data_IF_464988370827
#
_entry.id   IF_464988370827
#
_cell.length_a   1.000
_cell.length_b   1.000
_cell.length_c   1.000
_cell.angle_alpha   90.00
_cell.angle_beta   90.00
_cell.angle_gamma   90.00
#
_symmetry.space_group_name_H-M   'P 1'
#
loop_
_entity.id
_entity.type
_entity.pdbx_description
1 polymer ?
#
# COMPACT_ATOMS: atom_id res chain seq x y z
N UNK A 1 5.48 19.22 -23.40
CA UNK A 1 6.54 17.81 -22.94
C UNK A 1 6.82 18.47 -21.82
N UNK A 2 6.11 18.44 -20.53
CA UNK A 2 6.74 18.55 -19.69
C UNK A 2 8.12 17.16 -19.20
N UNK A 3 9.04 17.54 -18.52
CA UNK A 3 9.83 16.19 -18.41
C UNK A 3 9.69 15.73 -17.38
N UNK A 4 8.71 14.49 -17.63
CA UNK A 4 8.13 13.41 -16.48
C UNK A 4 9.04 13.10 -15.40
N UNK A 5 8.79 13.17 -14.21
CA UNK A 5 9.87 13.38 -13.55
C UNK A 5 9.65 11.85 -12.82
N UNK A 6 11.09 11.44 -13.03
CA UNK A 6 11.12 9.65 -13.12
C UNK A 6 12.50 9.79 -12.26
N UNK A 7 12.13 8.81 -11.21
CA UNK A 7 13.20 7.92 -10.72
C UNK A 7 13.86 6.30 -10.78
N UNK A 8 14.93 6.21 -10.62
CA UNK A 8 15.24 4.58 -10.30
C UNK A 8 14.70 4.11 -9.11
N UNK A 9 14.27 2.61 -9.00
CA UNK A 9 13.31 1.98 -8.42
C UNK A 9 13.74 0.80 -8.83
N UNK A 10 14.08 -0.38 -8.05
CA UNK A 10 14.30 -2.07 -8.09
C UNK A 10 12.86 -2.89 -7.71
N UNK A 11 12.78 -2.63 -6.53
CA UNK A 11 11.81 -3.19 -6.22
C UNK A 11 10.29 -2.51 -6.08
N UNK A 12 10.61 -1.15 -5.16
CA UNK A 12 8.88 -1.00 -5.24
C UNK A 12 8.14 -0.38 -6.26
N UNK A 13 8.11 -1.18 -6.98
CA UNK A 13 7.58 -0.75 -8.46
C UNK A 13 5.91 -0.46 -8.98
N UNK A 14 5.40 -0.56 -8.06
CA UNK A 14 3.65 -0.68 -7.80
C UNK A 14 3.35 -0.29 -6.49
N UNK A 15 3.40 1.40 -6.44
CA UNK A 15 3.20 1.79 -4.91
C UNK A 15 2.15 2.98 -5.18
N UNK A 16 1.77 2.85 -3.96
CA UNK A 16 0.35 3.71 -3.31
C UNK A 16 0.30 3.84 -2.22
N UNK A 17 0.89 5.57 -1.95
CA UNK A 17 1.04 6.40 -0.87
C UNK A 17 -0.07 7.54 -0.18
N UNK A 18 -0.20 7.27 0.73
CA UNK A 18 -1.21 7.93 1.71
C UNK A 18 -0.71 8.97 2.10
N UNK A 19 -1.48 10.34 1.80
CA UNK A 19 -0.70 11.65 2.37
C UNK A 19 -1.81 12.43 2.89
N UNK A 20 -2.00 13.25 3.53
CA UNK A 20 -2.59 14.25 4.19
C UNK A 20 -1.81 15.71 4.02
N UNK A 21 -2.21 16.72 3.53
CA UNK A 21 -1.48 18.13 3.76
C UNK A 21 -2.19 18.85 4.81
N UNK A 22 -1.27 19.27 5.56
CA UNK A 22 -1.60 20.04 6.95
C UNK A 22 -2.06 21.31 6.89
N UNK A 23 -2.99 22.02 7.61
CA UNK A 23 -3.24 23.31 7.68
C UNK A 23 -2.41 24.37 7.13
N UNK A 24 -1.06 24.08 6.69
CA UNK A 24 0.00 25.18 6.81
C UNK A 24 0.43 24.42 4.87
N UNK A 25 0.56 23.52 4.56
CA UNK A 25 0.06 23.39 3.12
C UNK A 25 1.32 22.20 3.15
N UNK A 26 1.78 22.08 4.12
CA UNK A 26 2.89 20.32 4.20
C UNK A 26 2.48 19.23 4.04
N UNK A 27 3.08 18.67 2.92
CA UNK A 27 2.51 16.66 3.00
C UNK A 27 3.19 16.05 4.12
N UNK A 28 2.04 15.32 4.78
CA UNK A 28 2.55 14.57 5.78
C UNK A 28 2.31 12.93 5.45
N UNK A 29 2.90 12.33 5.50
CA UNK A 29 3.10 10.56 4.76
C UNK A 29 2.02 10.21 6.35
N UNK A 30 0.98 9.34 5.56
CA UNK A 30 0.19 8.66 6.73
C UNK A 30 -0.04 6.95 6.77
N UNK A 31 0.99 6.22 5.11
CA UNK A 31 0.95 5.18 5.01
C UNK A 31 1.27 4.52 3.58
N UNK A 32 2.31 3.69 3.60
CA UNK A 32 2.55 3.12 2.16
C UNK A 32 2.17 2.01 1.85
N UNK A 33 1.10 1.67 1.23
CA UNK A 33 0.60 0.20 0.85
C UNK A 33 1.63 -0.88 0.34
N UNK A 34 1.39 -1.94 0.43
CA UNK A 34 2.11 -3.48 0.08
C UNK A 34 2.40 -3.40 -1.27
N UNK A 35 1.03 -2.75 -2.18
CA UNK A 35 0.42 -2.69 -3.63
C UNK A 35 -0.73 -1.75 -3.08
N UNK A 36 -0.70 -0.98 -4.70
CA UNK A 36 -1.79 0.01 -5.02
C UNK A 36 -3.08 -0.59 -5.23
N UNK A 37 -3.83 -0.49 -4.59
CA UNK A 37 -5.54 -0.39 -5.01
C UNK A 37 -5.75 0.92 -5.48
N UNK A 38 -7.24 0.67 -6.21
CA UNK A 38 -8.05 1.91 -6.35
C UNK A 38 -7.38 2.20 -7.79
N UNK A 39 -7.09 1.41 -8.64
CA UNK A 39 -6.31 1.66 -10.11
C UNK A 39 -7.74 1.17 -10.94
N UNK A 40 -8.90 1.17 -10.49
CA UNK A 40 -10.30 1.38 -11.72
C UNK A 40 -10.53 2.46 -11.62
N UNK A 41 -10.72 3.12 -10.09
CA UNK A 41 -11.10 4.33 -9.88
C UNK A 41 -10.15 5.20 -10.88
N UNK A 42 -8.69 5.10 -10.70
CA UNK A 42 -8.00 5.32 -11.08
C UNK A 42 -8.69 5.94 -12.99
N UNK A 43 -8.21 4.63 -13.48
CA UNK A 43 -8.83 4.45 -14.96
C UNK A 43 -10.17 5.02 -14.96
N UNK A 44 -11.30 5.48 -14.09
CA UNK A 44 -12.49 6.15 -14.15
C UNK A 44 -12.32 7.24 -14.18
N UNK A 45 -11.54 8.37 -13.76
CA UNK A 45 -11.31 9.30 -13.57
C UNK A 45 -10.22 10.19 -14.32
N UNK A 46 -9.17 9.13 -15.10
CA UNK A 46 -8.27 9.86 -15.30
C UNK A 46 -8.34 9.10 -16.82
N UNK A 47 -8.87 8.26 -17.33
CA UNK A 47 -9.37 7.42 -18.89
C UNK A 47 -7.55 6.83 -19.21
N UNK A 48 -6.45 6.92 -17.87
CA UNK A 48 -5.33 6.57 -18.09
C UNK A 48 -4.38 5.03 -18.07
N UNK A 49 -3.81 4.45 -19.06
CA UNK A 49 -3.58 3.40 -19.04
C UNK A 49 -2.18 3.17 -18.45
N UNK A 50 -1.34 4.23 -18.36
CA UNK A 50 0.13 4.33 -18.06
C UNK A 50 0.57 3.32 -16.73
N UNK A 51 -0.33 3.49 -16.00
CA UNK A 51 -0.03 2.65 -14.92
C UNK A 51 0.60 1.20 -15.19
N UNK A 52 -0.48 0.83 -16.09
CA UNK A 52 -0.10 -0.66 -16.38
C UNK A 52 0.87 -1.02 -17.59
N UNK A 53 0.88 0.53 -18.21
CA UNK A 53 1.95 0.01 -19.31
C UNK A 53 3.77 0.68 -18.76
N UNK A 54 3.77 1.43 -17.74
CA UNK A 54 4.83 1.46 -17.05
C UNK A 54 5.47 0.01 -16.46
N UNK A 55 4.37 -0.58 -15.63
CA UNK A 55 4.65 -2.40 -15.16
C UNK A 55 4.82 -3.13 -16.18
N UNK A 56 3.95 -3.31 -17.18
CA UNK A 56 4.23 -4.16 -18.34
C UNK A 56 5.82 -4.19 -18.57
N UNK A 57 5.66 -2.73 -18.41
CA UNK A 57 7.78 -2.19 -19.29
C UNK A 57 8.71 -2.79 -18.17
N UNK A 58 8.33 -2.97 -17.17
CA UNK A 58 9.03 -3.91 -16.09
C UNK A 58 9.44 -5.17 -16.66
N UNK A 59 7.74 -5.68 -16.43
CA UNK A 59 7.87 -7.01 -16.18
C UNK A 59 8.19 -7.32 -18.20
N UNK A 60 7.85 -7.00 -19.23
CA UNK A 60 8.73 -7.25 -20.55
C UNK A 60 10.18 -6.74 -20.53
N UNK A 61 11.23 -6.70 -19.22
CA UNK A 61 12.37 -6.93 -19.22
C UNK A 61 12.98 -7.95 -19.11
N UNK A 62 12.43 -8.69 -18.23
CA UNK A 62 13.11 -10.12 -18.03
C UNK A 62 12.80 -11.29 -18.97
N UNK A 63 13.77 -12.51 -19.10
CA UNK A 63 13.73 -13.08 -19.97
C UNK A 63 12.99 -14.23 -20.19
N UNK A 64 12.08 -14.34 -19.55
CA UNK A 64 11.06 -15.61 -19.09
C UNK A 64 10.06 -14.97 -19.24
N UNK A 65 9.02 -15.83 -19.36
CA UNK A 65 7.52 -15.53 -18.87
C UNK A 65 6.98 -14.63 -17.82
N UNK A 66 6.06 -13.88 -18.55
CA UNK A 66 5.32 -12.96 -17.44
C UNK A 66 4.41 -13.68 -17.05
N UNK A 67 4.43 -14.12 -15.68
CA UNK A 67 3.20 -15.09 -14.45
C UNK A 67 1.82 -13.60 -14.15
N UNK A 68 1.00 -14.18 -13.57
CA UNK A 68 0.05 -13.47 -12.98
C UNK A 68 -0.16 -14.23 -11.82
N UNK A 69 -0.28 -14.07 -10.40
CA UNK A 69 -1.19 -14.78 -9.47
C UNK A 69 -2.07 -14.29 -9.04
N UNK A 70 -2.87 -15.09 -9.01
CA UNK A 70 -4.70 -14.71 -8.43
C UNK A 70 -4.63 -15.69 -7.63
N UNK A 71 -5.97 -15.12 -6.85
CA UNK A 71 -6.45 -16.34 -5.30
C UNK A 71 -7.43 -17.15 -6.17
N UNK A 72 -8.04 -17.91 -5.51
CA UNK A 72 -9.00 -19.19 -6.16
C UNK A 72 -10.39 -18.59 -5.75
N UNK A 73 -11.25 -17.88 -6.18
CA UNK A 73 -12.52 -17.79 -5.49
C UNK A 73 -12.23 -16.64 -4.28
N UNK A 74 -11.68 -15.76 -4.53
CA UNK A 74 -11.46 -14.94 -3.74
C UNK A 74 -12.85 -13.72 -3.25
N UNK A 75 -12.90 -13.99 -2.01
CA UNK A 75 -14.11 -13.93 -1.27
C UNK A 75 -14.91 -12.17 -1.54
N UNK A 76 -14.23 -11.44 -2.12
CA UNK A 76 -14.48 -10.16 -2.90
C UNK A 76 -14.82 -10.39 -3.99
N UNK A 77 -16.14 -9.91 -4.10
CA UNK A 77 -16.99 -10.20 -5.45
C UNK A 77 -16.39 -9.13 -6.81
N UNK A 78 -15.75 -8.54 -6.37
CA UNK A 78 -14.80 -7.59 -7.35
C UNK A 78 -13.20 -8.38 -7.24
N UNK A 79 -12.87 -8.85 -6.37
CA UNK A 79 -11.39 -9.67 -6.40
C UNK A 79 -10.79 -10.53 -7.71
N UNK A 80 -11.75 -10.93 -7.85
CA UNK A 80 -11.79 -12.14 -9.33
C UNK A 80 -11.60 -11.15 -10.42
N UNK A 81 -13.06 -10.08 -10.35
CA UNK A 81 -12.77 -8.87 -11.46
C UNK A 81 -11.93 -8.20 -11.61
N UNK A 82 -11.05 -7.73 -10.20
CA UNK A 82 -9.69 -6.88 -10.25
C UNK A 82 -8.56 -7.76 -10.50
N UNK A 83 -8.41 -8.70 -10.31
CA UNK A 83 -7.33 -9.66 -11.02
C UNK A 83 -7.39 -9.74 -12.44
N UNK A 84 -8.59 -9.78 -12.93
CA UNK A 84 -8.72 -10.21 -14.17
C UNK A 84 -8.96 -8.32 -14.85
N UNK A 85 -9.17 -7.73 -14.29
CA UNK A 85 -8.77 -6.14 -14.80
C UNK A 85 -7.57 -5.72 -14.76
N UNK A 86 -6.74 -5.92 -13.88
CA UNK A 86 -5.42 -5.71 -13.88
C UNK A 86 -4.61 -6.71 -14.88
N UNK A 87 -4.96 -8.36 -14.93
CA UNK A 87 -4.59 -9.07 -15.66
C UNK A 87 -4.95 -8.37 -17.28
N UNK A 88 -5.97 -7.73 -17.46
CA UNK A 88 -6.97 -7.54 -18.93
C UNK A 88 -5.84 -6.40 -19.34
N UNK A 89 -5.88 -5.92 -18.39
CA UNK A 89 -5.02 -4.21 -18.75
C UNK A 89 -3.61 -4.49 -18.85
N UNK A 90 -2.64 -5.17 -18.00
CA UNK A 90 -1.50 -5.54 -18.40
C UNK A 90 -0.94 -5.99 -19.74
N UNK A 91 -2.18 -7.41 -19.80
CA UNK A 91 -1.73 -7.95 -21.17
C UNK A 91 -2.11 -7.10 -22.67
N UNK A 92 -2.33 -6.11 -22.42
CA UNK A 92 -2.12 -5.04 -23.53
C UNK A 92 -0.79 -4.43 -24.01
N UNK A 93 0.02 -4.21 -22.83
CA UNK A 93 1.29 -4.19 -23.01
C UNK A 93 2.15 -5.01 -22.99
N UNK A 94 2.15 -6.65 -22.30
CA UNK A 94 3.08 -7.60 -22.51
C UNK A 94 3.44 -7.76 -23.65
N UNK A 95 4.91 -8.71 -23.84
CA UNK A 95 4.71 -8.51 -25.19
C UNK A 95 4.85 -10.05 -25.40
N UNK A 96 4.66 -10.65 -24.63
CA UNK A 96 4.15 -12.26 -24.21
C UNK A 96 3.12 -12.72 -23.53
N UNK A 97 1.88 -13.54 -23.64
CA UNK A 97 0.80 -14.32 -23.12
C UNK A 97 0.70 -13.94 -21.73
N UNK A 98 0.59 -13.49 -20.86
CA UNK A 98 1.25 -14.10 -19.53
C UNK A 98 0.23 -15.56 -18.84
N UNK A 99 1.48 -16.45 -18.20
CA UNK A 99 1.03 -17.23 -17.80
C UNK A 99 0.24 -16.79 -16.53
N UNK A 100 -1.36 -17.45 -16.32
CA UNK A 100 -2.22 -17.27 -15.26
C UNK A 100 -2.00 -18.67 -14.29
N UNK A 101 -1.92 -18.03 -12.53
CA UNK A 101 -1.15 -18.69 -11.68
C UNK A 101 -2.33 -18.42 -10.55
N UNK A 102 -2.67 -19.56 -10.19
CA UNK A 102 -3.23 -19.55 -8.86
C UNK A 102 -1.92 -19.24 -7.14
N UNK A 103 -2.41 -19.02 -6.51
CA UNK A 103 -1.78 -18.34 -5.69
C UNK A 103 -1.82 -20.06 -4.59
N UNK A 104 -2.76 -20.39 -4.23
CA UNK A 104 -2.73 -21.84 -3.85
C UNK A 104 -1.61 -22.45 -4.01
N UNK A 105 -1.72 -22.82 -5.30
CA UNK A 105 -1.04 -23.89 -5.98
C UNK A 105 0.54 -23.43 -6.16
N UNK A 106 1.40 -22.54 -5.55
CA UNK A 106 2.38 -21.60 -5.34
C UNK A 106 2.87 -21.28 -4.19
N UNK A 107 2.29 -22.10 -3.27
CA UNK A 107 2.53 -21.26 -1.41
C UNK A 107 4.26 -22.43 -1.48
N UNK A 108 4.58 -23.52 -2.00
CA UNK A 108 5.68 -24.16 -1.64
C UNK A 108 6.77 -23.62 -2.39
N UNK A 109 7.98 -23.24 -1.57
CA UNK A 109 9.34 -22.62 -1.79
C UNK A 109 9.83 -23.75 -2.92
N UNK A 110 10.10 -22.84 -4.31
CA UNK A 110 10.73 -23.44 -5.65
C UNK A 110 10.90 -22.00 -6.36
N UNK A 111 11.48 -22.87 -7.47
CA UNK A 111 11.75 -21.60 -8.81
C UNK A 111 11.23 -21.62 -10.03
N UNK A 112 9.96 -22.80 -10.02
CA UNK A 112 8.67 -22.76 -11.03
C UNK A 112 7.69 -22.20 -9.99
N UNK A 113 6.73 -21.83 -11.20
CA UNK A 113 5.38 -21.65 -11.12
C UNK A 113 4.09 -22.49 -11.74
N UNK A 114 3.43 -22.87 -10.92
CA UNK A 114 2.40 -23.97 -11.63
C UNK A 114 1.10 -22.88 -11.89
N UNK A 115 1.27 -22.82 -13.58
CA UNK A 115 0.04 -22.25 -14.54
C UNK A 115 -1.26 -23.42 -13.67
N UNK A 116 -2.50 -22.43 -14.40
CA UNK A 116 -3.76 -22.58 -13.82
C UNK A 116 -3.87 -24.27 -14.60
N UNK A 117 -3.04 -24.17 -15.81
CA UNK A 117 -3.21 -25.30 -16.65
C UNK A 117 -2.31 -26.12 -16.30
N UNK A 118 -2.13 -26.54 -15.32
CA UNK A 118 -1.14 -27.38 -14.28
C UNK A 118 0.40 -27.58 -15.10
N UNK A 119 1.04 -26.79 -15.65
CA UNK A 119 2.28 -26.17 -16.47
C UNK A 119 3.18 -26.09 -15.80
N UNK A 120 4.38 -26.51 -15.21
CA UNK A 120 4.96 -26.07 -14.59
C UNK A 120 6.31 -24.80 -15.64
N UNK A 121 6.53 -23.72 -14.94
CA UNK A 121 6.63 -22.44 -16.17
C UNK A 121 8.22 -21.92 -15.02
N UNK A 122 9.87 -21.93 -15.30
CA UNK A 122 10.46 -20.55 -14.48
C UNK A 122 10.07 -19.34 -15.01
N UNK A 123 9.59 -18.61 -14.09
CA UNK A 123 9.08 -16.97 -14.27
C UNK A 123 9.94 -16.03 -14.87
N UNK A 124 9.86 -15.36 -15.49
CA UNK A 124 10.57 -14.61 -15.74
C UNK A 124 10.48 -12.86 -15.02
N UNK A 125 8.88 -12.63 -14.68
CA UNK A 125 8.41 -11.46 -14.02
C UNK A 125 7.60 -12.01 -13.62
N UNK A 126 6.67 -11.58 -12.11
CA UNK A 126 5.84 -12.18 -11.43
C UNK A 126 5.34 -10.87 -10.88
N UNK A 127 3.90 -11.00 -11.16
CA UNK A 127 3.34 -9.91 -10.89
C UNK A 127 2.05 -10.62 -9.81
N UNK A 128 1.98 -10.18 -8.70
CA UNK A 128 1.00 -10.23 -7.78
C UNK A 128 0.22 -9.33 -6.94
N UNK A 129 -0.93 -9.23 -7.13
CA UNK A 129 -1.91 -8.24 -6.45
C UNK A 129 -1.38 -7.78 -4.80
N UNK A 130 -1.85 -8.94 -3.75
CA UNK A 130 -1.75 -8.52 -2.64
C UNK A 130 -1.79 -10.03 -1.93
N UNK A 131 -0.90 -10.87 -2.38
CA UNK A 131 -1.00 -12.27 -1.57
C UNK A 131 0.40 -12.33 -1.46
N UNK A 132 0.63 -13.07 -0.27
CA UNK A 132 2.42 -13.58 -0.06
C UNK A 132 2.45 -14.83 -1.17
N UNK A 133 3.77 -14.83 -1.50
CA UNK A 133 4.70 -15.62 -1.96
C UNK A 133 5.85 -15.87 -1.41
N UNK A 134 6.20 -17.51 -1.40
CA UNK A 134 7.32 -18.22 -1.03
C UNK A 134 8.81 -16.76 -1.51
N UNK A 135 9.55 -16.65 -0.75
CA UNK A 135 10.68 -15.85 -0.86
C UNK A 135 11.65 -16.54 -1.51
N UNK A 136 11.55 -18.30 -2.07
CA UNK A 136 12.56 -18.73 -3.22
C UNK A 136 11.93 -18.31 -4.45
N UNK A 137 11.03 -17.46 -4.97
CA UNK A 137 11.06 -16.93 -6.12
C UNK A 137 11.43 -15.47 -6.43
N UNK A 138 11.84 -14.54 -5.30
CA UNK A 138 12.64 -13.57 -5.50
C UNK A 138 13.53 -13.83 -5.50
N UNK A 139 14.51 -14.95 -5.21
CA UNK A 139 15.79 -15.16 -4.43
C UNK A 139 16.33 -16.30 -6.14
N UNK A 140 14.96 -16.63 -7.00
CA UNK A 140 15.25 -17.63 -8.13
C UNK A 140 16.17 -16.74 -9.08
N UNK A 141 15.58 -15.33 -9.22
CA UNK A 141 16.28 -14.45 -10.22
C UNK A 141 15.07 -13.88 -10.87
N UNK A 142 13.64 -14.57 -10.43
CA UNK A 142 11.90 -13.71 -11.17
C UNK A 142 11.97 -12.03 -10.69
N UNK A 143 11.84 -11.49 -11.69
CA UNK A 143 11.48 -9.93 -11.32
C UNK A 143 10.02 -9.98 -10.92
N UNK A 144 9.44 -9.82 -9.39
CA UNK A 144 8.40 -9.93 -8.64
C UNK A 144 8.29 -8.40 -8.26
N UNK A 145 7.04 -7.80 -9.00
CA UNK A 145 6.52 -6.54 -8.80
C UNK A 145 5.78 -6.46 -7.30
N UNK A 146 6.46 -5.63 -6.48
CA UNK A 146 6.13 -5.47 -5.18
C UNK A 146 6.56 -6.49 -4.32
N UNK A 147 8.20 -7.17 -4.35
CA UNK A 147 8.43 -8.30 -3.30
C UNK A 147 7.79 -7.90 -2.14
N UNK A 148 8.24 -9.22 -1.49
CA UNK A 148 8.52 -9.80 -0.25
C UNK A 148 8.86 -8.87 0.64
N UNK A 149 10.29 -8.25 0.06
CA UNK A 149 11.01 -7.77 0.89
C UNK A 149 10.24 -6.02 1.02
N UNK A 150 9.97 -5.33 -0.10
CA UNK A 150 9.22 -4.48 0.28
C UNK A 150 7.67 -4.50 1.18
N UNK A 151 7.43 -6.35 1.21
CA UNK A 151 5.94 -6.12 1.95
C UNK A 151 6.68 -5.85 3.17
N UNK A 152 7.70 -6.52 3.89
CA UNK A 152 8.25 -6.33 5.08
C UNK A 152 8.66 -5.25 5.50
N UNK A 153 9.32 -4.11 4.66
CA UNK A 153 9.57 -3.06 4.91
C UNK A 153 8.42 -2.13 5.17
N UNK A 154 6.88 -2.18 4.19
CA UNK A 154 6.00 -1.29 4.66
C UNK A 154 4.98 -2.02 5.59
N UNK A 155 4.61 -2.88 5.75
CA UNK A 155 4.01 -3.61 6.48
C UNK A 155 3.86 -3.28 8.28
N UNK A 156 4.81 -3.06 8.58
CA UNK A 156 4.88 -2.42 9.94
C UNK A 156 4.86 -0.93 9.56
N UNK A 157 3.41 0.22 10.05
CA UNK A 157 3.46 1.37 9.59
C UNK A 157 4.36 2.28 10.44
N UNK A 158 4.96 1.68 12.10
CA UNK A 158 5.44 2.58 12.86
C UNK A 158 6.90 2.57 12.50
N UNK A 159 7.73 1.51 11.69
CA UNK A 159 9.07 1.16 11.24
C UNK A 159 9.11 1.98 10.41
N UNK A 160 7.99 1.96 8.96
CA UNK A 160 7.91 2.10 7.74
C UNK A 160 7.99 3.99 8.18
N UNK A 161 6.91 4.51 9.36
CA UNK A 161 7.04 6.05 9.55
C UNK A 161 8.51 6.43 10.13
N UNK A 162 9.27 5.67 10.63
CA UNK A 162 10.34 5.97 11.28
C UNK A 162 11.59 6.07 9.89
N UNK A 163 11.67 4.95 9.34
CA UNK A 163 12.47 5.03 7.76
C UNK A 163 12.11 6.22 6.78
N UNK A 164 10.57 7.00 7.09
CA UNK A 164 10.53 7.69 6.52
C UNK A 164 10.97 9.16 7.05
N UNK A 165 11.22 9.20 8.28
CA UNK A 165 11.41 10.46 9.54
C UNK A 165 12.21 11.63 8.72
N UNK A 166 13.59 11.37 7.98
CA UNK A 166 14.26 12.38 7.89
C UNK A 166 13.90 12.59 6.08
N UNK A 167 12.94 12.75 5.91
CA UNK A 167 12.47 12.95 4.64
C UNK A 167 12.78 14.78 4.15
N UNK A 168 12.27 15.11 3.32
CA UNK A 168 12.95 16.46 2.92
C UNK A 168 11.42 17.40 2.15
N UNK A 169 11.07 16.76 1.28
CA UNK A 169 9.64 16.66 0.80
C UNK A 169 8.48 17.01 1.79
N UNK A 170 8.63 15.81 3.26
CA UNK A 170 7.38 15.55 3.65
C UNK A 170 7.70 15.75 4.69
N UNK A 171 6.72 15.97 6.25
CA UNK A 171 6.92 14.98 7.32
C UNK A 171 6.24 14.44 7.46
N UNK A 172 6.52 13.78 8.70
CA UNK A 172 6.19 11.99 9.38
C UNK A 172 5.50 12.58 10.65
N UNK A 173 4.23 12.32 10.98
CA UNK A 173 3.38 12.27 12.32
C UNK A 173 4.78 11.62 13.44
N UNK A 174 4.60 12.23 13.92
CA UNK A 174 5.56 12.11 15.45
C UNK A 174 4.27 10.61 16.03
N UNK A 175 5.18 9.64 16.16
CA UNK A 175 4.41 8.03 16.55
C UNK A 175 5.10 7.47 17.40
N UNK A 176 3.96 6.62 18.12
CA UNK A 176 4.84 5.81 19.38
C UNK A 176 4.44 4.87 19.35
N UNK A 177 5.00 3.24 19.37
CA UNK A 177 4.39 2.04 19.92
C UNK A 177 3.06 1.99 21.15
N UNK A 178 2.27 1.16 20.84
CA UNK A 178 1.25 1.35 22.30
C UNK A 178 0.50 -0.22 22.25
N UNK A 179 0.53 -0.87 23.51
CA UNK A 179 0.11 -2.07 24.04
C UNK A 179 -1.50 -2.05 25.07
N UNK A 180 -2.07 -1.02 24.95
CA UNK A 180 -2.76 -0.91 26.07
C UNK A 180 -3.29 0.42 26.24
N UNK A 181 -4.64 0.95 26.10
CA UNK A 181 -4.97 2.39 26.48
C UNK A 181 -4.24 2.50 27.60
N UNK A 182 -3.81 2.40 28.84
CA UNK A 182 -3.02 3.08 29.62
C UNK A 182 -1.77 3.31 28.94
N UNK A 183 -0.76 2.68 28.14
CA UNK A 183 0.02 3.34 27.81
C UNK A 183 -0.06 4.36 26.76
N UNK A 184 -1.19 4.45 26.03
CA UNK A 184 -1.50 6.14 25.29
C UNK A 184 -1.87 6.63 25.96
N UNK A 185 -2.85 6.65 27.07
CA UNK A 185 -2.93 7.61 27.82
C UNK A 185 -1.40 8.35 28.49
N UNK A 186 -0.56 7.07 29.24
CA UNK A 186 0.46 7.78 29.85
C UNK A 186 1.90 8.33 28.53
N UNK A 187 1.60 7.91 27.44
CA UNK A 187 2.48 9.04 26.69
C UNK A 187 1.82 10.31 25.96
N UNK A 188 0.67 10.15 25.93
CA UNK A 188 0.14 11.63 25.88
C UNK A 188 0.11 12.70 26.79
N UNK A 189 0.15 12.01 28.03
CA UNK A 189 0.61 12.60 29.32
C UNK A 189 1.90 13.26 29.19
N UNK A 190 2.49 12.56 29.00
CA UNK A 190 4.19 12.84 28.80
C UNK A 190 4.37 13.50 27.57
N UNK A 191 3.99 13.51 26.48
CA UNK A 191 4.04 14.48 25.58
C UNK A 191 2.81 15.43 24.97
N UNK A 192 2.79 16.06 25.92
CA UNK A 192 1.05 17.00 25.92
C UNK A 192 1.28 18.16 24.68
N UNK A 193 2.33 18.84 24.33
CA UNK A 193 2.84 19.30 22.85
C UNK A 193 2.55 18.84 21.55
N UNK A 194 2.72 17.11 21.61
CA UNK A 194 3.06 16.60 20.56
C UNK A 194 0.85 16.23 20.39
N UNK A 195 0.48 15.80 21.02
CA UNK A 195 -1.03 15.42 21.15
C UNK A 195 -1.55 16.65 21.38
N UNK A 196 -1.22 17.85 21.13
CA UNK A 196 -2.23 19.00 20.91
C UNK A 196 -3.86 19.49 20.47
N UNK A 197 -3.72 18.85 19.30
CA UNK A 197 -4.28 18.58 18.04
C UNK A 197 -5.28 17.23 18.04
N UNK A 198 -5.17 16.32 19.21
CA UNK A 198 -5.88 14.92 19.65
C UNK A 198 -4.55 14.12 19.16
N UNK A 199 -5.28 12.93 18.90
CA UNK A 199 -4.13 11.65 18.26
C UNK A 199 -5.38 11.10 17.61
N UNK A 200 -4.41 9.80 16.80
CA UNK A 200 -4.91 8.61 16.24
C UNK A 200 -4.05 7.68 16.93
N UNK A 201 -4.82 6.55 16.77
CA UNK A 201 -4.67 5.18 17.54
C UNK A 201 -4.97 4.47 16.30
N UNK A 202 -3.79 3.21 15.53
CA UNK A 202 -4.32 2.32 14.65
C UNK A 202 -3.28 1.31 14.58
N UNK A 203 -4.11 0.18 14.07
CA UNK A 203 -3.26 -1.15 13.98
C UNK A 203 -2.02 -0.96 13.79
N UNK A 204 0.16 -1.38 13.94
CA UNK A 204 0.72 -1.41 13.54
C UNK A 204 0.49 -2.27 12.13
N UNK A 205 -0.10 -3.39 11.82
CA UNK A 205 -0.18 -4.37 10.65
C UNK A 205 -1.90 -4.17 10.43
N UNK A 206 -2.06 -4.17 9.85
CA UNK A 206 -4.04 -3.56 9.21
C UNK A 206 -3.92 -3.22 7.94
N UNK A 207 -4.86 -3.02 7.47
CA UNK A 207 -6.07 -2.57 6.48
C UNK A 207 -7.11 -2.00 6.12
N UNK A 208 -7.03 -0.96 5.14
CA UNK A 208 -8.92 -0.71 5.31
C UNK A 208 -9.59 -0.05 6.25
N UNK A 209 -8.35 0.87 6.82
CA UNK A 209 -8.89 1.99 7.88
C UNK A 209 -9.71 1.14 9.08
N UNK A 210 -9.70 -0.34 9.59
CA UNK A 210 -10.50 -1.04 10.06
C UNK A 210 -9.57 -0.89 11.55
N UNK A 211 -10.16 -0.39 12.73
CA UNK A 211 -9.74 -0.62 14.30
C UNK A 211 -8.75 0.84 14.33
N UNK A 212 -9.27 2.07 13.56
CA UNK A 212 -8.46 3.06 13.60
C UNK A 212 -9.32 4.40 14.71
N UNK A 213 -8.87 4.97 15.51
CA UNK A 213 -9.39 5.77 16.62
C UNK A 213 -9.10 7.16 16.03
N UNK A 214 -9.55 7.95 15.78
CA UNK A 214 -8.87 9.66 15.16
C UNK A 214 -10.00 9.85 16.76
N UNK A 215 -9.28 11.37 17.42
CA UNK A 215 -9.80 11.16 19.06
C UNK A 215 -8.93 13.09 18.94
N UNK A 216 -10.36 14.11 19.49
CA UNK A 216 -9.86 15.02 19.57
C UNK A 216 -9.09 15.47 21.10
N UNK A 217 -8.61 16.95 20.99
CA UNK A 217 -7.99 17.02 21.97
C UNK A 217 -8.76 16.43 23.51
N UNK A 218 -8.04 16.10 24.92
CA UNK A 218 -8.51 15.42 25.63
C UNK A 218 -10.07 14.04 25.73
N UNK A 219 -10.27 13.62 24.27
CA UNK A 219 -10.49 12.35 24.23
C UNK A 219 -9.78 11.61 24.57
N UNK A 220 -10.46 10.07 25.45
CA UNK A 220 -9.67 9.32 26.12
C UNK A 220 -9.55 8.03 25.09
N UNK A 221 -8.76 7.63 24.78
CA UNK A 221 -8.21 5.89 23.97
C UNK A 221 -8.88 4.75 24.66
N UNK A 222 -9.84 4.05 23.79
CA UNK A 222 -11.02 3.24 23.73
C UNK A 222 -9.37 1.64 23.60
N UNK A 223 -10.24 0.97 24.14
CA UNK A 223 -9.90 -0.22 24.46
C UNK A 223 -8.79 -0.60 22.98
N UNK A 224 -7.09 -0.89 23.28
CA UNK A 224 -6.69 -0.92 22.55
C UNK A 224 -6.38 -2.63 22.55
N UNK A 225 -5.74 -3.57 21.84
CA UNK A 225 -5.10 -4.59 21.64
C UNK A 225 -3.53 -4.52 21.37
N UNK A 226 -2.77 -5.66 21.91
CA UNK A 226 -1.58 -5.82 21.15
C UNK A 226 -1.38 -4.84 19.67
N UNK A 227 -0.07 -4.33 19.66
CA UNK A 227 0.80 -4.11 18.59
C UNK A 227 -0.11 -2.60 17.71
N UNK A 228 -0.05 -1.81 18.30
CA UNK A 228 -0.86 -0.70 17.77
C UNK A 228 -0.22 0.41 17.54
N UNK A 229 0.04 1.53 17.08
CA UNK A 229 0.51 2.77 17.39
C UNK A 229 -0.25 4.19 17.62
N UNK A 230 0.46 5.17 18.32
CA UNK A 230 -0.53 6.45 18.81
C UNK A 230 0.40 7.26 17.84
N UNK A 231 -0.15 8.07 17.21
CA UNK A 231 -0.09 9.16 16.29
C UNK A 231 -0.32 10.24 16.95
N UNK A 232 0.61 11.76 16.57
CA UNK A 232 0.10 12.86 16.90
C UNK A 232 -1.44 12.87 15.71
N UNK A 233 -2.05 13.69 15.87
CA UNK A 233 -3.38 13.86 14.83
C UNK A 233 -2.86 15.28 14.02
N UNK A 234 -3.38 14.52 12.75
CA UNK A 234 -2.92 15.81 11.52
C UNK A 234 -4.29 16.70 11.11
N UNK A 235 -4.36 17.73 11.10
CA UNK A 235 -5.82 18.67 10.59
C UNK A 235 -5.23 19.31 9.49
N UNK A 236 -5.64 18.69 8.44
CA UNK A 236 -5.68 19.19 7.24
C UNK A 236 -7.22 20.15 7.33
N UNK A 237 -6.50 21.18 6.30
CA UNK A 237 -7.85 21.94 5.93
C UNK A 237 -8.79 21.15 5.28
N UNK A 238 -10.50 21.41 5.76
CA UNK A 238 -11.37 20.36 5.21
C UNK A 238 -11.46 21.26 3.77
N UNK A 239 -11.94 20.16 2.77
CA UNK A 239 -12.71 20.41 1.32
C UNK A 239 -13.63 19.96 1.46
N UNK A 240 -14.76 21.31 1.24
CA UNK A 240 -16.09 21.59 1.03
C UNK A 240 -16.77 21.13 2.34
N UNK A 241 -15.79 21.63 3.75
CA UNK A 241 -16.81 20.74 5.16
C UNK A 241 -16.41 19.43 5.13
N UNK A 242 -15.70 18.68 4.39
CA UNK A 242 -15.26 17.04 4.36
C UNK A 242 -13.72 16.87 4.69
N UNK A 243 -13.22 15.93 5.52
CA UNK A 243 -12.24 15.28 5.66
C UNK A 243 -12.33 14.69 4.02
N UNK A 244 -10.27 15.14 4.25
CA UNK A 244 -9.81 13.81 3.00
C UNK A 244 -8.08 14.05 3.02
N UNK A 245 -7.58 12.46 2.11
CA UNK A 245 -6.84 12.07 2.13
C UNK A 245 -6.40 12.48 0.94
N UNK A 246 -5.45 12.48 0.77
CA UNK A 246 -4.74 11.75 -0.69
C UNK A 246 -3.82 10.72 -1.32
N UNK A 247 -4.09 9.50 -2.36
CA UNK A 247 -3.68 8.34 -2.58
C UNK A 247 -2.54 8.68 -3.43
N UNK A 248 -1.30 8.93 -3.41
CA UNK A 248 -0.51 9.06 -4.65
C UNK A 248 -0.02 8.23 -5.12
N UNK A 249 -0.18 8.07 -6.89
CA UNK A 249 0.80 6.31 -7.43
C UNK A 249 2.00 6.57 -8.07
N UNK A 250 3.00 5.84 -7.85
CA UNK A 250 4.29 5.92 -8.44
C UNK A 250 4.43 4.40 -9.03
N UNK A 251 4.30 4.34 -10.27
CA UNK A 251 4.60 2.90 -11.19
C UNK A 251 5.76 3.10 -11.97
N UNK A 252 6.62 2.03 -11.54
CA UNK A 252 8.07 1.63 -12.11
C UNK A 252 9.37 3.16 -12.15
N UNK A 253 8.67 4.26 -10.67
CA UNK A 253 9.79 5.26 -10.25
C UNK A 253 8.71 6.45 -11.63
N UNK A 254 7.76 6.31 -11.81
CA UNK A 254 7.37 7.50 -12.60
C UNK A 254 5.98 7.97 -11.61
N UNK A 255 5.73 9.22 -10.67
CA UNK A 255 4.31 9.42 -10.38
C UNK A 255 3.24 9.91 -11.55
N UNK A 256 2.22 9.02 -11.23
CA UNK A 256 1.46 9.02 -12.56
C UNK A 256 -0.33 9.79 -12.10
N UNK A 257 0.20 10.38 -10.68
CA UNK A 257 -0.69 11.70 -10.37
C UNK A 257 -1.43 10.42 -8.77
N UNK A 258 -2.81 10.66 -8.33
CA UNK A 258 -3.43 10.16 -7.40
C UNK A 258 -4.98 10.45 -7.05
N UNK A 259 -5.73 9.99 -6.19
CA UNK A 259 -6.53 10.25 -6.11
C UNK A 259 -6.73 10.89 -4.81
N UNK A 260 -8.32 11.60 -4.76
CA UNK A 260 -8.57 12.31 -3.18
C UNK A 260 -9.73 11.33 -2.69
N UNK A 261 -9.53 11.11 -1.53
CA UNK A 261 -10.75 10.35 -0.89
C UNK A 261 -11.20 11.53 0.08
N UNK A 262 -12.41 11.66 0.18
CA UNK A 262 -13.47 12.92 1.00
C UNK A 262 -14.54 11.78 1.71
N UNK A 263 -14.53 12.29 2.97
CA UNK A 263 -15.52 11.66 4.16
C UNK A 263 -16.56 12.75 5.06
N UNK A 264 -17.28 12.39 5.38
CA UNK A 264 -17.87 13.71 6.59
C UNK A 264 -17.52 13.09 7.72
N UNK A 265 -16.59 11.47 8.06
CA UNK A 265 -15.81 10.82 9.05
C UNK A 265 -14.71 11.33 8.63
N UNK A 266 -13.66 11.44 10.14
CA UNK A 266 -12.03 11.54 9.57
C UNK A 266 -11.92 10.40 9.34
N UNK A 267 -12.03 9.25 9.26
CA UNK A 267 -11.43 8.16 8.59
C UNK A 267 -11.86 8.10 7.28
N UNK A 268 -11.29 8.51 6.09
CA UNK A 268 -11.52 9.03 5.23
C UNK A 268 -10.96 7.20 3.68
N UNK A 269 -10.71 6.37 4.55
CA UNK A 269 -10.97 5.07 3.96
C UNK A 269 -12.02 4.86 3.15
N UNK A 270 -11.96 4.30 1.73
CA UNK A 270 -12.86 3.34 0.79
C UNK A 270 -13.62 2.79 1.69
N UNK A 271 -13.13 1.72 2.35
CA UNK A 271 -13.51 0.73 2.84
C UNK A 271 -14.36 1.36 4.11
N UNK A 272 -14.11 2.20 4.71
CA UNK A 272 -14.78 3.33 5.76
C UNK A 272 -16.48 4.33 5.65
N UNK A 273 -16.30 4.33 4.24
CA UNK A 273 -17.60 5.49 3.39
C UNK A 273 -16.77 6.42 2.75
N UNK A 274 -15.80 6.18 2.73
CA UNK A 274 -14.89 7.11 1.44
C UNK A 274 -15.06 7.22 0.49
N UNK A 275 -15.69 8.68 -0.27
CA UNK A 275 -15.61 8.36 -1.56
C UNK A 275 -14.42 9.10 -2.59
N UNK A 276 -13.94 8.51 -3.39
CA UNK A 276 -12.73 8.36 -4.12
C UNK A 276 -13.38 10.00 -5.26
N UNK A 277 -12.24 10.70 -5.54
CA UNK A 277 -12.87 11.40 -6.12
C UNK A 277 -11.21 11.75 -7.09
N UNK A 278 -11.42 12.45 -8.13
CA UNK A 278 -9.97 13.09 -8.90
C UNK A 278 -9.26 14.00 -7.97
N UNK A 279 -7.69 13.90 -7.70
CA UNK A 279 -7.00 14.54 -7.47
C UNK A 279 -6.81 15.81 -8.25
N UNK A 280 -6.66 17.18 -7.78
CA UNK A 280 -6.49 18.12 -8.78
C UNK A 280 -5.34 18.10 -8.74
N UNK A 281 -4.69 18.87 -9.56
CA UNK A 281 -3.26 19.18 -10.13
C UNK A 281 -2.40 19.96 -9.64
N UNK A 282 -2.75 20.83 -8.80
CA UNK A 282 -2.01 21.57 -7.91
C UNK A 282 -1.77 20.55 -6.49
N UNK A 283 -2.82 19.82 -6.21
CA UNK A 283 -2.62 19.02 -4.97
C UNK A 283 -1.03 17.84 -5.58
N UNK A 284 -2.01 17.51 -6.79
CA UNK A 284 -0.82 16.18 -7.38
C UNK A 284 0.82 17.11 -7.44
N UNK A 285 0.74 17.48 -8.01
CA UNK A 285 2.32 19.00 -7.87
C UNK A 285 2.99 18.90 -7.08
N UNK A 286 2.05 19.30 -6.33
CA UNK A 286 2.52 19.57 -4.24
C UNK A 286 2.83 18.17 -3.84
N UNK A 287 2.45 17.19 -4.23
CA UNK A 287 2.52 15.96 -3.11
C UNK A 287 3.65 15.08 -4.55
N UNK A 288 3.53 15.32 -5.43
CA UNK A 288 4.24 14.25 -6.62
C UNK A 288 5.95 14.00 -5.89
N UNK A 289 6.79 15.02 -5.63
CA UNK A 289 8.43 14.95 -5.13
C UNK A 289 8.03 14.11 -3.91
N UNK A 290 7.04 14.40 -2.88
CA UNK A 290 7.07 13.46 -1.47
C UNK A 290 6.86 12.07 -1.93
N UNK A 291 6.04 12.19 -2.94
CA UNK A 291 5.41 10.34 -3.23
C UNK A 291 7.04 9.66 -3.85
N UNK A 292 7.76 10.13 -4.76
CA UNK A 292 8.88 10.11 -5.28
C UNK A 292 9.70 9.89 -4.26
N UNK A 293 10.45 10.73 -3.30
CA UNK A 293 10.96 10.56 -2.04
C UNK A 293 10.87 9.42 -1.54
N UNK A 294 9.57 9.14 -0.96
CA UNK A 294 9.11 8.01 -0.27
C UNK A 294 9.33 6.66 -0.50
N UNK A 295 9.68 6.46 -2.20
CA UNK A 295 9.15 5.57 -2.85
C UNK A 295 10.96 5.01 -2.88
N UNK A 296 11.83 6.04 -3.64
CA UNK A 296 12.99 5.83 -3.26
C UNK A 296 13.61 5.26 -1.42
N UNK A 297 12.81 5.82 -0.47
CA UNK A 297 13.59 5.50 0.11
C UNK A 297 13.15 4.15 1.02
N UNK A 298 11.73 4.17 0.57
CA UNK A 298 11.31 2.44 1.05
C UNK A 298 11.80 1.42 -0.23
N UNK A 299 12.41 1.41 -1.60
CA UNK A 299 13.18 1.16 -2.62
C UNK A 299 14.73 0.71 -1.62
N UNK A 300 15.19 1.77 -1.00
CA UNK A 300 16.63 1.81 -0.96
C UNK A 300 16.59 0.55 0.43
N UNK A 301 15.63 0.74 1.40
CA UNK A 301 15.26 -0.26 2.31
C UNK A 301 14.99 -1.73 2.27
N UNK A 302 14.11 -2.16 1.34
CA UNK A 302 13.50 -3.07 0.37
C UNK A 302 14.75 -3.84 -0.07
N UNK A 303 15.82 -3.09 -0.89
CA UNK A 303 17.00 -3.66 -1.20
C UNK A 303 17.64 -4.32 -0.35
N UNK A 304 17.46 -3.57 0.80
CA UNK A 304 18.78 -4.38 2.07
C UNK A 304 17.96 -5.64 2.80
N UNK A 305 16.43 -5.66 3.07
CA UNK A 305 15.66 -6.83 3.54
C UNK A 305 15.97 -8.18 2.45
N UNK A 306 16.28 -7.48 0.78
CA UNK A 306 16.31 -8.32 -0.02
C UNK A 306 17.60 -9.15 0.08
N UNK A 307 18.60 -8.57 0.42
CA UNK A 307 19.58 -8.78 0.42
C UNK A 307 20.12 -10.08 1.78
N UNK A 308 19.07 -10.05 2.56
CA UNK A 308 19.44 -10.66 3.70
C UNK A 308 19.63 -12.17 3.31
N UNK A 309 19.97 -12.98 4.20
CA UNK A 309 20.27 -14.45 3.47
C UNK A 309 19.32 -15.21 4.15
N UNK A 310 18.34 -14.73 5.09
CA UNK A 310 17.27 -15.75 6.06
C UNK A 310 16.10 -14.27 5.60
N UNK A 311 14.43 -15.03 5.46
CA UNK A 311 13.16 -13.99 5.60
C UNK A 311 13.48 -13.45 6.98
N UNK A 312 13.20 -11.54 6.81
CA UNK A 312 12.63 -11.06 8.54
C UNK A 312 12.02 -12.22 9.04
N UNK A 313 12.69 -12.70 10.52
CA UNK A 313 11.74 -13.28 11.64
C UNK A 313 10.88 -12.37 12.53
N UNK A 314 9.57 -11.80 12.54
CA UNK A 314 8.64 -11.03 13.49
C UNK A 314 7.13 -11.06 12.53
N UNK A 315 6.30 -11.60 13.61
CA UNK A 315 4.59 -11.08 13.44
C UNK A 315 4.41 -10.30 12.52
N UNK A 316 5.14 -8.82 12.38
CA UNK A 316 5.02 -7.63 12.49
C UNK A 316 5.93 -7.63 10.80
N UNK A 317 6.46 -8.49 10.09
CA UNK A 317 7.42 -8.15 8.74
C UNK A 317 6.60 -9.71 8.44
N UNK A 318 6.44 -10.48 8.96
CA UNK A 318 6.24 -11.92 8.22
C UNK A 318 5.32 -11.92 6.96
N UNK A 319 5.64 -12.51 5.80
CA UNK A 319 5.02 -12.61 4.72
C UNK A 319 4.76 -14.21 4.55
N UNK A 320 3.32 -14.78 5.68
CA UNK A 320 2.77 -15.47 5.40
C UNK A 320 1.58 -16.03 4.80
N UNK A 321 0.99 -17.07 4.00
CA UNK A 321 -0.17 -17.05 3.23
C UNK A 321 -1.53 -16.84 4.57
N UNK A 322 -0.89 -17.97 5.63
CA UNK A 322 -2.02 -17.83 6.65
C UNK A 322 -2.08 -16.53 7.48
N UNK A 323 -3.03 -15.78 6.51
CA UNK A 323 -3.64 -14.37 7.22
C UNK A 323 -5.25 -15.63 7.30
N UNK A 324 -5.33 -16.70 7.96
CA UNK A 324 -6.72 -17.47 8.01
C UNK A 324 -7.65 -16.35 8.82
N UNK A 325 -8.74 -16.05 8.86
CA UNK A 325 -9.69 -16.11 9.13
C UNK A 325 -10.36 -15.45 10.46
N UNK A 326 -9.61 -13.95 10.87
CA UNK A 326 -9.95 -13.50 12.05
C UNK A 326 -11.03 -11.76 11.96
N UNK A 327 -11.28 -11.69 10.72
CA UNK A 327 -12.26 -10.67 10.66
C UNK A 327 -13.84 -11.75 9.83
N UNK A 328 -14.31 -12.10 11.11
CA UNK A 328 -15.66 -12.83 10.99
C UNK A 328 -16.23 -12.28 9.83
N UNK A 329 -17.34 -13.35 9.41
CA UNK A 329 -18.39 -13.36 8.76
C UNK A 329 -19.22 -12.13 9.12
N UNK A 330 -18.99 -10.89 8.79
CA UNK A 330 -20.02 -9.65 8.53
C UNK A 330 -19.95 -9.92 6.85
N UNK A 331 -21.27 -10.38 6.37
CA UNK A 331 -21.93 -10.38 5.21
C UNK A 331 -21.94 -8.84 4.83
N UNK A 332 -21.30 -8.37 4.03
CA UNK A 332 -21.61 -6.94 3.29
C UNK A 332 -22.93 -7.07 2.93
N UNK A 333 -24.14 -6.74 3.18
CA UNK A 333 -24.89 -7.02 2.91
C UNK A 333 -25.13 -5.51 1.51
N UNK A 334 -24.34 -6.05 0.38
CA UNK A 334 -24.99 -5.13 -0.75
C UNK A 334 -26.26 -5.38 -1.05
N UNK A 335 -27.06 -4.03 -1.05
CA UNK A 335 -28.32 -3.44 -1.78
C UNK A 335 -27.45 -3.22 -3.43
N UNK A 336 -27.92 -3.86 -4.52
CA UNK A 336 -27.47 -3.58 -5.80
C UNK A 336 -27.73 -2.19 -5.81
N UNK A 337 -27.15 -1.47 -7.18
CA UNK A 337 -27.42 -0.03 -7.52
C UNK A 337 -28.38 -0.61 -8.56
#
# INVERSE_FOLDING_TARGET
MTDELRISVSHYLWAGLDFLVDGDGTPVFIEANRASHMLGEYLHFFGDERPFELTAGVMNRADGPPCLLWRRGDPLPDADEDACFIGRHLERYLKRPPVICNVEDNQEPRDEITGRDGRRVRPGSIFRWWYGLPWSYERSGATVINPNSVWATVRDKLACSELLAGAKTFRVARSFAVESAGDARRIMTDEPQTFRNGYVVKPRVGWGGYDVQVASPGEEPHAISSNYLLSERIVPKQSDGQYWEARMFVMAGVCVGGLKHTSRSPNTNYWQGGTPERLDEATTALLAPAALEAVVRIDSAAARVHALPQPPRSVLTEVSYEERGSAGERRLGHQPL
#
